data_IF_784435748400
#
_entry.id   IF_784435748400
#
_cell.length_a   1.000
_cell.length_b   1.000
_cell.length_c   1.000
_cell.angle_alpha   90.00
_cell.angle_beta   90.00
_cell.angle_gamma   90.00
#
_symmetry.space_group_name_H-M   'P 1'
#
loop_
_entity.id
_entity.type
_entity.pdbx_description
1 polymer ?
#
# COMPACT_ATOMS: atom_id res chain seq x y z
N UNK A 1 3.91 -2.77 6.91
CA UNK A 1 2.86 -3.58 5.89
C UNK A 1 3.64 -4.05 4.61
N UNK A 2 3.83 -3.26 3.92
CA UNK A 2 4.63 -3.25 2.19
C UNK A 2 5.81 -4.04 2.62
N UNK A 3 6.42 -3.64 3.52
CA UNK A 3 7.97 -4.13 3.94
C UNK A 3 8.02 -5.50 4.40
N UNK A 4 6.94 -5.30 5.09
CA UNK A 4 6.90 -7.10 5.53
C UNK A 4 6.45 -7.89 5.43
N UNK A 5 5.01 -7.65 4.16
CA UNK A 5 5.02 -8.67 3.40
C UNK A 5 5.73 -8.41 1.92
N UNK A 6 6.64 -7.74 1.92
CA UNK A 6 7.57 -7.97 0.98
C UNK A 6 8.77 -9.00 1.30
N UNK A 7 8.94 -8.78 2.65
CA UNK A 7 10.19 -9.34 3.81
C UNK A 7 11.53 -8.54 3.06
N UNK A 8 10.99 -6.99 2.67
CA UNK A 8 12.18 -6.21 2.38
C UNK A 8 12.76 -5.41 3.58
N UNK A 9 14.20 -4.80 3.06
CA UNK A 9 14.99 -4.29 3.84
C UNK A 9 14.30 -3.25 4.45
N UNK A 10 14.30 -2.79 5.87
CA UNK A 10 13.82 -1.14 6.01
C UNK A 10 14.57 0.06 5.66
N UNK A 11 15.65 -0.21 5.12
CA UNK A 11 16.70 1.01 4.74
C UNK A 11 16.34 0.88 3.32
N UNK A 12 15.35 0.40 2.60
CA UNK A 12 14.75 0.36 0.85
C UNK A 12 13.45 1.34 1.16
N UNK A 13 14.17 2.91 0.82
CA UNK A 13 13.15 3.79 0.49
C UNK A 13 11.81 3.45 -0.25
N UNK A 14 10.90 4.29 -0.20
CA UNK A 14 9.58 3.91 -0.15
C UNK A 14 9.25 3.87 -2.06
N UNK A 15 9.92 5.05 -2.54
CA UNK A 15 10.16 4.94 -4.49
C UNK A 15 11.00 3.96 -4.98
N UNK A 16 12.02 3.10 -3.81
CA UNK A 16 12.16 1.80 -4.62
C UNK A 16 11.14 0.27 -4.82
N UNK A 17 10.03 0.80 -3.79
CA UNK A 17 8.98 -0.76 -3.71
C UNK A 17 7.98 0.19 -4.47
N UNK A 18 8.63 -0.68 -5.89
CA UNK A 18 7.80 -1.31 -6.84
C UNK A 18 7.60 -2.35 -7.59
N UNK A 19 6.86 -2.27 -8.27
CA UNK A 19 6.48 -3.90 -9.01
C UNK A 19 7.67 -4.41 -10.15
N UNK A 20 8.69 -3.31 -10.47
CA UNK A 20 9.80 -3.48 -10.91
C UNK A 20 10.83 -3.75 -10.51
N UNK A 21 11.26 -3.28 -9.41
CA UNK A 21 12.16 -3.95 -8.49
C UNK A 21 12.02 -4.68 -7.38
N UNK A 22 10.47 -5.11 -7.22
CA UNK A 22 10.02 -6.13 -6.39
C UNK A 22 10.00 -7.58 -7.16
N UNK A 23 10.60 -8.33 -7.63
CA UNK A 23 10.47 -9.54 -8.19
C UNK A 23 9.41 -10.77 -7.69
N UNK A 24 8.73 -10.02 -6.14
CA UNK A 24 8.06 -10.62 -5.72
C UNK A 24 6.60 -10.59 -5.84
N UNK A 25 6.51 -9.25 -7.11
CA UNK A 25 5.64 -9.02 -6.85
C UNK A 25 4.79 -8.91 -8.16
N UNK A 26 3.99 -10.15 -7.60
CA UNK A 26 3.60 -11.00 -8.91
C UNK A 26 1.87 -10.25 -8.92
N UNK A 27 0.95 -10.83 -10.29
CA UNK A 27 -0.20 -10.74 -10.07
C UNK A 27 -0.87 -11.10 -8.84
N UNK A 28 -0.40 -12.62 -8.21
CA UNK A 28 -0.90 -13.15 -7.12
C UNK A 28 -0.38 -12.21 -5.12
N UNK A 29 0.91 -11.32 -5.60
CA UNK A 29 1.30 -11.17 -4.35
C UNK A 29 0.43 -9.70 -4.61
N UNK A 30 0.17 -8.98 -5.47
CA UNK A 30 -1.10 -8.25 -5.78
C UNK A 30 -2.72 -8.24 -5.54
N UNK A 31 -2.89 -9.14 -5.28
CA UNK A 31 -4.46 -9.59 -4.92
C UNK A 31 -4.18 -9.39 -3.25
N UNK A 32 -3.20 -10.31 -3.21
CA UNK A 32 -3.08 -10.54 -1.47
C UNK A 32 -2.38 -9.22 -1.08
N UNK A 33 -2.12 -8.48 -1.47
CA UNK A 33 -1.27 -7.28 -0.94
C UNK A 33 -3.02 -6.38 -1.12
N UNK A 34 -3.89 -6.34 -1.67
CA UNK A 34 -4.60 -5.43 -1.63
C UNK A 34 -5.73 -6.35 -0.75
N UNK A 35 -6.14 -7.27 -0.65
CA UNK A 35 -6.85 -8.26 0.54
C UNK A 35 -6.07 -7.81 1.82
N UNK A 36 -5.30 -7.39 2.14
CA UNK A 36 -4.66 -7.09 3.00
C UNK A 36 -4.64 -5.96 3.93
N UNK A 37 -4.32 -4.84 2.42
CA UNK A 37 -4.72 -3.59 2.79
C UNK A 37 -6.14 -3.05 2.82
N UNK A 38 -7.10 -3.50 2.22
CA UNK A 38 -8.65 -3.74 2.37
C UNK A 38 -8.86 -4.25 4.04
N UNK A 39 -8.79 -4.67 4.15
CA UNK A 39 -8.83 -5.88 5.76
C UNK A 39 -8.07 -5.37 7.05
N UNK A 40 -7.12 -4.51 6.93
CA UNK A 40 -5.96 -3.77 7.64
C UNK A 40 -6.58 -1.93 8.26
N UNK A 41 -7.10 -1.63 6.35
CA UNK A 41 -7.32 0.02 6.34
C UNK A 41 -8.89 -0.36 6.07
N UNK A 42 -9.70 -1.42 6.77
CA UNK A 42 -11.25 -1.18 6.58
C UNK A 42 -11.49 -0.58 5.04
N UNK A 43 -11.18 -0.56 3.78
CA UNK A 43 -10.96 0.30 2.96
C UNK A 43 -11.50 -0.88 1.35
N UNK A 44 -12.26 -0.23 0.57
CA UNK A 44 -12.43 -0.76 -0.74
C UNK A 44 -11.77 -0.42 -1.75
N UNK A 45 -11.65 -1.10 -2.75
CA UNK A 45 -10.07 -1.15 -3.88
C UNK A 45 -11.00 -1.27 -5.19
N UNK A 46 -11.50 -0.45 -5.78
CA UNK A 46 -12.08 -1.02 -7.62
C UNK A 46 -10.96 -1.60 -8.33
N UNK A 47 -11.58 -2.43 -9.59
CA UNK A 47 -10.34 -3.42 -9.90
C UNK A 47 -9.71 -2.12 -11.08
N UNK A 48 -10.02 -0.92 -11.46
CA UNK A 48 -8.81 0.02 -11.90
C UNK A 48 -8.12 0.33 -10.91
N UNK A 49 -8.32 0.94 -9.89
CA UNK A 49 -7.43 1.29 -8.37
C UNK A 49 -6.31 0.06 -8.37
N UNK A 50 -7.01 -0.42 -8.26
CA UNK A 50 -5.86 -2.14 -8.16
C UNK A 50 -4.63 -2.34 -9.36
N UNK A 51 -5.24 -1.97 -10.64
CA UNK A 51 -4.63 -2.28 -11.98
C UNK A 51 -3.32 -1.05 -11.65
N UNK A 52 -3.43 0.15 -11.10
CA UNK A 52 -3.22 0.88 -10.60
C UNK A 52 -2.29 0.67 -9.22
N UNK A 53 -2.49 -0.26 -8.73
CA UNK A 53 -1.50 0.06 -7.20
C UNK A 53 0.08 -1.16 -8.05
N UNK A 54 0.96 -0.34 -8.54
CA UNK A 54 2.02 -1.23 -8.78
C UNK A 54 3.39 -0.39 -8.04
N UNK A 55 3.04 1.11 -7.48
CA UNK A 55 4.16 1.15 -6.40
C UNK A 55 3.37 1.74 -4.94
N UNK A 56 4.76 2.23 -4.31
CA UNK A 56 4.14 2.37 -2.97
C UNK A 56 3.59 3.44 -2.85
N UNK A 57 4.34 4.72 -4.01
CA UNK A 57 3.48 5.58 -3.60
C UNK A 57 2.07 6.00 -4.20
N UNK A 58 1.79 5.07 -5.54
CA UNK A 58 0.27 4.73 -5.98
C UNK A 58 -1.16 4.27 -4.95
N UNK A 59 -0.19 3.09 -4.16
CA UNK A 59 -0.94 2.93 -2.81
C UNK A 59 -0.86 3.87 -1.63
N UNK A 60 0.08 4.47 -1.46
CA UNK A 60 -0.25 5.47 -0.69
C UNK A 60 -1.11 6.78 -0.84
N UNK A 61 -1.23 6.63 -2.26
CA UNK A 61 -1.96 7.85 -3.01
C UNK A 61 -3.60 7.40 -2.90
N UNK A 62 -3.96 6.36 -3.34
CA UNK A 62 -4.76 5.43 -3.27
C UNK A 62 -5.63 5.54 -1.88
N UNK A 63 -4.66 5.05 -0.47
CA UNK A 63 -4.94 5.00 0.55
C UNK A 63 -5.71 6.52 1.57
N UNK A 64 -4.37 7.46 1.02
CA UNK A 64 -4.99 8.76 0.96
C UNK A 64 -6.34 9.27 0.92
N UNK A 65 -5.97 8.84 -0.66
CA UNK A 65 -7.52 9.85 -1.36
C UNK A 65 -9.16 9.05 -0.59
N UNK A 66 -8.99 7.71 0.08
CA UNK A 66 -9.86 7.14 0.77
C UNK A 66 -9.71 7.47 2.52
N UNK A 67 -9.06 8.58 2.67
CA UNK A 67 -8.79 9.51 3.90
C UNK A 67 -7.75 8.28 4.81
N UNK A 68 -7.09 7.22 4.27
CA UNK A 68 -6.40 6.24 5.27
C UNK A 68 -5.38 7.40 5.08
N UNK A 69 -5.00 8.48 6.10
CA UNK A 69 -3.31 8.78 6.12
C UNK A 69 -2.85 7.22 7.11
N UNK A 70 -1.58 7.30 6.33
CA UNK A 70 -0.65 6.11 6.64
C UNK A 70 0.33 7.33 7.46
N UNK A 71 -0.16 6.88 8.55
CA UNK A 71 0.35 7.85 9.70
C UNK A 71 1.68 7.88 10.54
N UNK A 72 2.90 8.29 9.91
CA UNK A 72 4.13 8.42 10.13
C UNK A 72 3.62 9.13 11.67
N UNK A 73 3.42 8.34 13.02
CA UNK A 73 3.88 8.83 14.10
C UNK A 73 3.88 10.09 14.69
N UNK A 74 2.36 10.87 15.19
CA UNK A 74 2.07 11.77 15.93
C UNK A 74 0.70 12.41 15.79
N UNK A 75 -0.55 12.28 16.40
CA UNK A 75 -1.18 13.30 16.44
C UNK A 75 -2.74 13.53 16.15
N UNK A 76 -3.57 12.18 16.49
CA UNK A 76 -4.69 11.52 15.93
C UNK A 76 -5.42 13.24 16.18
N UNK A 77 -6.74 13.11 14.88
CA UNK A 77 -7.36 13.98 14.98
C UNK A 77 -8.51 13.49 14.11
N UNK A 78 -9.72 13.07 14.46
CA UNK A 78 -11.37 12.43 13.36
C UNK A 78 -11.77 13.95 13.23
N UNK A 79 -12.05 14.28 12.41
CA UNK A 79 -13.15 15.52 11.90
C UNK A 79 -14.21 14.48 11.29
N UNK A 80 -14.95 14.44 12.37
CA UNK A 80 -16.53 13.81 12.07
C UNK A 80 -17.69 15.03 11.10
#
# INVERSE_FOLDING_TARGET
LLRDFFNLSPDIPPEEITEKKIGAWDSLAMVQLIADLQGTFSVEFDLDEIGSLRSYDEIHTALCRKGVALRGVNGFTIVK
#
